data_IF_945764729788
#
_entry.id   IF_945764729788
#
_cell.length_a   1.000
_cell.length_b   1.000
_cell.length_c   1.000
_cell.angle_alpha   90.00
_cell.angle_beta   90.00
_cell.angle_gamma   90.00
#
_symmetry.space_group_name_H-M   'P 1'
#
loop_
_entity.id
_entity.type
_entity.pdbx_description
1 polymer ?
#
# COMPACT_ATOMS: atom_id res chain seq x y z
N UNK A 1 5.97 18.41 9.89
CA UNK A 1 6.43 18.06 8.85
C UNK A 1 6.16 16.35 7.94
N UNK A 2 6.22 16.14 7.38
CA UNK A 2 5.68 14.73 6.82
C UNK A 2 6.57 13.40 6.78
N UNK A 3 8.00 14.07 7.80
CA UNK A 3 8.39 13.10 7.80
C UNK A 3 8.39 12.56 9.47
N UNK A 4 7.77 13.56 10.28
CA UNK A 4 7.53 13.66 11.69
C UNK A 4 6.28 12.53 11.76
N UNK A 5 5.58 12.58 10.43
CA UNK A 5 4.23 11.71 10.31
C UNK A 5 4.54 10.41 9.87
N UNK A 6 5.30 10.00 9.57
CA UNK A 6 6.47 8.74 8.60
C UNK A 6 7.07 8.22 9.98
N UNK A 7 7.61 8.82 10.60
CA UNK A 7 8.37 8.27 12.12
C UNK A 7 7.23 7.69 12.57
N UNK A 8 6.23 9.06 13.17
CA UNK A 8 5.22 8.32 13.74
C UNK A 8 4.36 7.22 13.21
N UNK A 9 4.29 6.90 12.19
CA UNK A 9 3.57 5.44 11.79
C UNK A 9 4.17 4.46 12.12
N UNK A 10 5.97 4.70 11.60
CA UNK A 10 6.78 3.34 12.28
C UNK A 10 7.14 3.07 13.56
N UNK A 11 6.69 4.00 14.71
CA UNK A 11 6.68 4.03 15.98
C UNK A 11 5.12 2.78 16.39
N UNK A 12 3.81 3.57 15.65
CA UNK A 12 2.48 3.05 16.23
C UNK A 12 1.95 2.81 14.51
N UNK A 13 1.52 2.15 13.71
CA UNK A 13 0.74 2.22 12.92
C UNK A 13 -0.76 2.28 12.72
N UNK A 14 -1.11 3.27 12.13
CA UNK A 14 -2.51 3.94 12.12
C UNK A 14 -2.94 3.65 10.48
N UNK A 15 -4.26 3.54 10.50
CA UNK A 15 -4.67 3.84 8.97
C UNK A 15 -4.80 5.50 8.68
N UNK A 16 -5.42 6.04 9.92
CA UNK A 16 -5.38 7.69 10.08
C UNK A 16 -4.32 8.58 9.37
N UNK A 17 -3.27 8.13 10.19
CA UNK A 17 -2.06 8.70 9.95
C UNK A 17 -1.62 8.82 8.61
N UNK A 18 -1.79 7.33 7.85
CA UNK A 18 -1.40 7.78 6.50
C UNK A 18 -2.28 8.42 5.56
N UNK A 19 -3.97 8.22 6.30
CA UNK A 19 -5.01 9.29 5.00
C UNK A 19 -4.26 10.80 5.40
N UNK A 20 -3.58 11.02 6.64
CA UNK A 20 -3.34 12.60 7.30
C UNK A 20 -1.86 12.68 6.62
N UNK A 21 -1.29 11.45 5.95
CA UNK A 21 0.21 11.33 5.49
C UNK A 21 0.12 12.24 4.11
N UNK A 22 -1.28 10.99 3.09
CA UNK A 22 -1.53 11.18 1.66
C UNK A 22 -2.11 12.68 1.55
N UNK A 23 -3.04 13.26 2.54
CA UNK A 23 -3.48 14.50 2.51
C UNK A 23 -2.46 15.54 2.49
N UNK A 24 -1.54 15.86 2.81
CA UNK A 24 -0.78 16.74 3.08
C UNK A 24 0.33 16.54 2.01
N UNK A 25 0.61 15.00 1.16
CA UNK A 25 1.54 14.65 0.27
C UNK A 25 1.17 15.15 -1.53
N UNK A 26 -0.54 14.80 -1.14
CA UNK A 26 -1.06 15.15 -2.57
C UNK A 26 -2.28 15.85 -2.43
N UNK A 27 -2.48 17.29 -3.00
CA UNK A 27 -3.92 18.06 -2.94
C UNK A 27 -5.00 16.94 -3.85
N UNK A 28 -4.60 16.15 -4.40
CA UNK A 28 -5.43 15.45 -5.16
C UNK A 28 -6.09 13.98 -4.75
N UNK A 29 -5.47 13.85 -3.27
CA UNK A 29 -5.98 12.89 -2.38
C UNK A 29 -7.52 13.12 -2.01
N UNK A 30 -8.09 12.28 -2.05
CA UNK A 30 -9.22 12.13 -1.29
C UNK A 30 -9.80 10.95 -0.68
N UNK A 31 -9.69 11.05 0.78
CA UNK A 31 -10.54 9.90 1.59
C UNK A 31 -11.62 9.43 0.90
N UNK A 32 -11.57 7.81 0.50
CA UNK A 32 -12.57 6.99 0.20
C UNK A 32 -12.48 5.64 0.83
N UNK A 33 -13.42 5.28 1.70
CA UNK A 33 -13.27 4.00 2.75
C UNK A 33 -14.03 2.65 1.84
N UNK A 34 -13.51 1.77 1.43
CA UNK A 34 -13.78 0.28 0.93
C UNK A 34 -13.55 -0.86 1.21
N UNK A 35 -14.31 -1.68 2.48
CA UNK A 35 -13.52 -3.11 2.25
C UNK A 35 -13.52 -4.12 1.76
N UNK A 36 -11.99 -4.94 1.74
CA UNK A 36 -12.34 -5.98 0.95
C UNK A 36 -12.75 -7.47 1.54
N UNK A 37 -13.56 -8.21 2.03
CA UNK A 37 -14.10 -9.40 2.23
C UNK A 37 -13.44 -10.23 1.71
N UNK A 38 -13.28 -10.05 0.22
CA UNK A 38 -12.48 -11.70 -0.41
C UNK A 38 -11.24 -11.68 -0.56
N UNK A 39 -10.76 -11.47 0.86
CA UNK A 39 -9.23 -11.59 1.40
C UNK A 39 -8.81 -12.90 1.86
N UNK A 40 -7.74 -13.48 2.14
CA UNK A 40 -7.23 -14.85 2.33
C UNK A 40 -7.21 -14.36 3.75
N UNK A 41 -7.69 -14.89 4.68
CA UNK A 41 -8.47 -14.73 5.93
C UNK A 41 -7.34 -15.71 6.86
N UNK A 42 -6.52 -16.74 6.73
CA UNK A 42 -5.79 -17.00 6.56
C UNK A 42 -3.77 -16.13 6.41
N UNK A 43 -4.07 -15.15 5.94
CA UNK A 43 -2.67 -14.37 5.72
C UNK A 43 -3.29 -12.71 5.94
N UNK A 44 -4.73 -12.54 5.94
CA UNK A 44 -4.78 -10.95 5.65
C UNK A 44 -6.10 -10.81 6.65
N UNK A 45 -6.37 -9.31 7.06
CA UNK A 45 -7.38 -8.96 8.12
C UNK A 45 -7.87 -7.40 7.83
N UNK A 46 -8.42 -6.76 7.23
CA UNK A 46 -8.70 -5.60 8.24
C UNK A 46 -8.04 -4.77 6.66
N UNK A 47 -8.77 -5.56 5.52
CA UNK A 47 -8.17 -4.90 4.18
C UNK A 47 -9.15 -4.43 3.59
N UNK A 48 -8.60 -3.11 3.56
CA UNK A 48 -9.36 -1.63 3.22
C UNK A 48 -8.65 -0.72 2.05
N UNK A 49 -9.38 0.19 1.00
CA UNK A 49 -9.28 0.85 0.58
C UNK A 49 -9.28 2.20 1.70
N UNK A 50 -8.04 3.33 1.84
CA UNK A 50 -8.23 4.17 2.26
C UNK A 50 -8.61 5.49 1.72
N UNK A 51 -8.01 5.50 0.56
CA UNK A 51 -8.45 6.88 -0.42
C UNK A 51 -8.13 6.22 -2.00
N UNK A 52 -7.69 7.95 -2.53
CA UNK A 52 -7.38 7.36 -3.90
C UNK A 52 -6.86 8.74 -4.44
N UNK A 53 -6.09 8.57 -5.26
CA UNK A 53 -5.56 9.78 -5.65
C UNK A 53 -6.06 9.89 -7.50
N UNK A 54 -6.72 11.11 -7.80
CA UNK A 54 -6.63 11.19 -9.48
C UNK A 54 -6.10 12.18 -9.82
N UNK A 55 -4.97 11.52 -11.06
CA UNK A 55 -3.82 12.47 -11.53
C UNK A 55 -4.61 13.17 -12.95
N UNK A 56 -4.39 14.49 -12.50
CA UNK A 56 -5.22 15.46 -13.82
C UNK A 56 -5.06 15.68 -15.02
N UNK A 57 -3.59 15.12 -15.37
CA UNK A 57 -3.17 14.89 -16.85
C UNK A 57 -3.62 13.96 -17.95
N UNK A 58 -4.47 13.06 -17.11
CA UNK A 58 -5.29 11.94 -17.22
C UNK A 58 -6.79 11.54 -16.85
N UNK A 59 -7.06 12.26 -17.66
CA UNK A 59 -9.23 12.00 -17.56
C UNK A 59 -9.58 11.23 -16.54
N UNK A 60 -8.96 9.97 -16.68
CA UNK A 60 -9.58 8.79 -16.20
C UNK A 60 -8.09 7.87 -14.91
N UNK A 61 -7.06 8.61 -14.62
CA UNK A 61 -5.95 7.75 -14.30
C UNK A 61 -6.50 7.84 -12.80
N UNK A 62 -6.31 6.74 -12.09
CA UNK A 62 -6.86 6.12 -10.70
C UNK A 62 -5.67 5.64 -10.33
N UNK A 63 -4.55 6.43 -8.63
CA UNK A 63 -4.02 5.27 -7.66
C UNK A 63 -4.58 5.15 -7.07
N UNK A 64 -5.11 3.78 -6.44
CA UNK A 64 -5.72 3.77 -5.00
C UNK A 64 -4.46 3.42 -3.66
N UNK A 65 -4.73 3.62 -2.84
CA UNK A 65 -4.29 3.56 -1.52
C UNK A 65 -5.03 3.04 -0.64
N UNK A 66 -5.09 2.11 -0.35
CA UNK A 66 -4.97 0.01 0.74
C UNK A 66 -4.05 -0.10 1.79
N UNK A 67 -5.26 -0.23 2.79
CA UNK A 67 -4.08 -1.34 4.19
C UNK A 67 -4.62 -2.05 4.49
N UNK A 68 -3.68 -2.78 4.51
CA UNK A 68 -3.82 -4.42 4.90
C UNK A 68 -3.47 -5.17 6.20
N UNK A 69 -3.81 -5.28 7.31
CA UNK A 69 -2.82 -6.27 8.24
C UNK A 69 -3.00 -7.63 7.83
N UNK A 70 -1.50 -7.98 8.08
CA UNK A 70 -0.90 -9.25 7.96
C UNK A 70 -0.67 -9.83 9.58
N UNK A 71 -1.25 -11.26 9.04
CA UNK A 71 -1.64 -12.05 10.33
C UNK A 71 -0.15 -12.55 10.85
N UNK A 72 1.14 -12.74 9.93
CA UNK A 72 1.97 -13.03 10.40
C UNK A 72 3.31 -12.55 10.30
N UNK A 73 4.07 -12.27 10.87
CA UNK A 73 5.27 -10.97 11.25
C UNK A 73 6.03 -11.18 10.09
N UNK A 74 6.35 -9.62 10.05
CA UNK A 74 6.61 -9.23 8.22
C UNK A 74 8.35 -9.27 8.70
N UNK A 75 9.16 -9.58 8.11
CA UNK A 75 10.14 -9.18 7.28
C UNK A 75 10.70 -8.86 6.21
N UNK A 76 11.94 -8.54 5.58
CA UNK A 76 12.78 -7.70 4.91
C UNK A 76 12.33 -9.12 4.15
N UNK A 77 12.05 -10.11 3.66
CA UNK A 77 12.11 -11.11 3.23
C UNK A 77 10.87 -11.87 2.90
N UNK A 78 9.75 -12.00 3.77
CA UNK A 78 8.70 -12.93 4.05
C UNK A 78 7.74 -11.94 3.38
N UNK A 79 6.71 -13.00 2.85
CA UNK A 79 5.58 -12.60 2.87
C UNK A 79 4.93 -11.54 1.36
N UNK A 80 5.92 -11.11 1.20
CA UNK A 80 5.74 -9.91 -0.33
C UNK A 80 5.21 -10.55 -1.83
N UNK A 81 5.54 -12.21 -1.99
CA UNK A 81 4.71 -12.80 -3.09
C UNK A 81 2.99 -12.63 -2.72
N UNK A 82 2.64 -13.22 -1.83
CA UNK A 82 1.09 -13.05 -1.44
C UNK A 82 0.70 -11.70 -0.96
N UNK A 83 1.03 -10.95 -0.64
CA UNK A 83 1.08 -9.41 -0.43
C UNK A 83 0.48 -8.72 -2.10
N UNK A 84 1.68 -9.13 -2.77
CA UNK A 84 1.90 -8.38 -4.71
C UNK A 84 0.60 -9.29 -4.86
N UNK A 85 0.63 -10.18 -4.82
CA UNK A 85 -0.37 -11.02 -5.52
C UNK A 85 -2.00 -10.72 -5.03
N UNK A 86 -2.21 -10.09 -3.84
CA UNK A 86 -3.38 -9.61 -3.03
C UNK A 86 -3.80 -7.88 -3.48
N UNK A 87 -2.53 -7.46 -4.19
CA UNK A 87 -2.65 -5.94 -4.18
C UNK A 87 -2.97 -5.81 -5.87
N UNK A 88 -2.32 -6.88 -6.61
CA UNK A 88 -2.65 -7.27 -8.27
C UNK A 88 -4.29 -7.70 -8.37
N UNK A 89 -4.88 -8.87 -7.46
CA UNK A 89 -5.97 -9.04 -7.15
C UNK A 89 -6.82 -7.65 -7.58
N UNK A 90 -6.78 -6.70 -6.38
CA UNK A 90 -7.71 -5.54 -6.51
C UNK A 90 -7.19 -4.69 -7.52
N UNK A 91 -6.31 -4.30 -7.87
CA UNK A 91 -6.11 -3.82 -9.09
C UNK A 91 -6.71 -4.16 -10.24
N UNK A 92 -6.85 -5.95 -10.24
CA UNK A 92 -7.79 -6.23 -11.66
C UNK A 92 -9.08 -6.14 -11.17
N UNK A 93 -9.50 -6.39 -10.47
CA UNK A 93 -11.18 -5.90 -9.63
C UNK A 93 -11.53 -4.80 -10.21
N UNK A 94 -11.05 -3.79 -9.26
CA UNK A 94 -11.19 -2.15 -9.94
C UNK A 94 -10.60 -1.72 -11.11
N UNK A 95 -11.15 -0.84 -11.77
CA UNK A 95 -10.41 -0.51 -12.83
C UNK A 95 -9.68 0.90 -12.76
N UNK A 96 -8.36 0.44 -12.30
CA UNK A 96 -7.30 1.22 -11.30
C UNK A 96 -6.29 1.13 -12.21
N UNK A 97 -5.09 2.28 -11.88
CA UNK A 97 -4.01 2.17 -12.79
C UNK A 97 -3.08 1.84 -12.02
N UNK A 98 -2.97 1.95 -10.99
CA UNK A 98 -1.86 1.94 -10.10
C UNK A 98 -2.77 1.75 -8.12
N UNK A 99 -2.00 0.97 -7.52
CA UNK A 99 -1.67 1.00 -6.02
C UNK A 99 -0.79 1.14 -5.01
N UNK A 100 -0.93 2.31 -3.94
CA UNK A 100 0.09 2.02 -3.43
C UNK A 100 -0.84 1.07 -1.63
N UNK A 101 0.09 -0.31 -1.58
CA UNK A 101 -0.58 -1.17 -0.64
C UNK A 101 0.45 -1.04 0.33
N UNK A 102 0.04 -0.70 1.75
CA UNK A 102 0.44 -0.74 2.89
C UNK A 102 0.23 -1.99 3.92
N UNK A 103 0.94 -3.18 4.33
CA UNK A 103 1.17 -4.10 4.57
C UNK A 103 1.39 -3.84 5.94
N UNK A 104 0.39 -4.13 7.34
CA UNK A 104 0.97 -3.92 8.85
C UNK A 104 0.69 -5.32 9.42
N UNK A 105 1.77 -5.41 10.57
CA UNK A 105 1.72 -6.36 11.37
C UNK A 105 0.88 -5.68 12.89
N UNK A 106 1.35 -6.96 13.90
CA UNK A 106 0.90 -6.43 15.54
C UNK A 106 1.68 -5.96 15.52
N UNK A 107 3.07 -6.22 15.57
CA UNK A 107 4.62 -6.04 16.16
C UNK A 107 5.04 -4.64 15.64
N UNK A 108 4.19 -3.81 14.67
CA UNK A 108 4.29 -2.48 14.69
C UNK A 108 5.38 -2.22 13.06
N UNK A 109 5.51 -3.61 12.71
CA UNK A 109 6.41 -3.50 11.46
C UNK A 109 4.98 -2.87 10.36
N UNK A 110 5.64 -2.51 9.35
CA UNK A 110 4.94 -2.20 7.94
C UNK A 110 5.50 -1.69 6.83
N UNK A 111 5.12 -2.61 5.16
CA UNK A 111 5.41 -2.50 3.88
C UNK A 111 4.74 -2.00 3.14
N UNK A 112 5.21 -1.10 2.87
CA UNK A 112 4.44 0.32 1.21
C UNK A 112 4.97 -0.16 0.47
N UNK A 113 4.34 -0.65 -0.82
CA UNK A 113 4.10 -1.37 -2.04
C UNK A 113 3.58 -0.51 -2.77
N UNK A 114 4.47 -0.03 -4.25
CA UNK A 114 3.43 0.54 -5.24
C UNK A 114 3.38 -0.76 -6.32
N UNK A 115 2.08 -1.13 -6.88
CA UNK A 115 2.09 -1.89 -8.14
C UNK A 115 1.11 -0.67 -8.66
N UNK A 116 1.54 -1.70 -10.63
CA UNK A 116 1.29 -0.86 -11.33
C UNK A 116 1.08 -1.79 -12.53
N UNK A 117 0.67 -1.36 -13.82
CA UNK A 117 0.82 -2.61 -14.64
C UNK A 117 1.92 -1.89 -15.91
N UNK A 118 2.77 -2.85 -15.96
CA UNK A 118 3.72 -2.31 -16.98
C UNK A 118 3.30 -2.71 -18.89
N UNK A 119 2.61 -1.85 -19.67
CA UNK A 119 2.80 -2.89 -21.23
C UNK A 119 4.43 -2.44 -21.73
N UNK A 120 3.97 -3.78 -22.31
CA UNK A 120 5.19 -4.49 -23.06
C UNK A 120 4.92 -5.16 -24.25
N UNK A 121 4.98 -4.10 -25.17
CA UNK A 121 3.87 -3.86 -26.18
C UNK A 121 2.50 -4.11 -26.14
N UNK A 122 2.09 -5.15 -26.82
CA UNK A 122 0.57 -5.25 -26.96
C UNK A 122 -0.17 -5.82 -25.10
N UNK A 123 0.87 -6.56 -24.54
CA UNK A 123 0.80 -7.09 -23.54
C UNK A 123 0.61 -6.39 -22.25
N UNK A 124 -0.35 -6.45 -21.26
CA UNK A 124 -0.17 -5.91 -19.57
C UNK A 124 0.28 -7.09 -19.18
N UNK A 125 1.66 -6.74 -18.33
CA UNK A 125 2.28 -7.33 -17.44
C UNK A 125 2.10 -6.41 -16.09
N UNK A 126 2.29 -7.32 -15.06
CA UNK A 126 2.64 -6.15 -13.54
C UNK A 126 3.85 -5.76 -13.36
N UNK A 127 4.08 -4.68 -12.63
CA UNK A 127 5.22 -4.33 -12.31
C UNK A 127 5.89 -5.28 -11.30
N UNK A 128 6.95 -5.62 -11.51
CA UNK A 128 7.41 -6.26 -10.12
C UNK A 128 7.63 -6.47 -8.55
N UNK A 129 7.46 -7.53 -8.29
CA UNK A 129 6.99 -6.88 -6.77
C UNK A 129 8.41 -7.06 -5.91
N UNK A 130 9.62 -6.89 -6.35
CA UNK A 130 10.62 -6.59 -5.55
C UNK A 130 10.63 -5.73 -5.00
N UNK A 131 10.58 -4.81 -6.75
CA UNK A 131 10.44 -3.11 -6.83
C UNK A 131 9.74 -2.10 -5.91
N UNK A 132 10.33 -0.96 -5.60
CA UNK A 132 8.78 -0.06 -4.88
C UNK A 132 8.71 -0.34 -3.86
N UNK A 133 9.41 -1.45 -2.54
CA UNK A 133 8.62 -1.80 -2.00
C UNK A 133 9.38 -1.46 -0.92
N UNK A 134 9.26 -0.69 0.12
CA UNK A 134 9.98 -0.60 1.64
C UNK A 134 9.42 -1.26 2.98
N UNK A 135 10.52 -1.68 3.48
CA UNK A 135 9.76 -2.49 4.98
C UNK A 135 10.77 -1.68 5.85
N UNK A 136 9.74 -0.82 6.75
CA UNK A 136 9.98 -0.32 8.34
C UNK A 136 9.13 -1.17 9.30
N UNK A 137 10.27 -1.56 10.38
CA UNK A 137 10.30 -1.52 11.78
C UNK A 137 10.80 -0.92 13.17
N UNK A 138 9.69 -0.85 13.59
CA UNK A 138 10.34 -0.38 14.77
C UNK A 138 11.81 -0.55 15.50
N UNK A 139 12.01 -1.84 15.79
CA UNK A 139 13.59 -2.40 16.08
C UNK A 139 15.13 -2.42 15.00
N UNK A 140 14.06 -1.46 13.49
CA UNK A 140 15.06 -1.27 12.41
C UNK A 140 15.11 0.21 12.38
N UNK A 141 14.29 1.36 12.99
CA UNK A 141 14.26 2.52 12.49
C UNK A 141 15.20 3.51 11.90
N UNK A 142 16.82 3.30 12.27
CA UNK A 142 18.06 3.84 11.81
C UNK A 142 18.47 3.03 10.45
N UNK A 143 18.05 2.46 9.27
CA UNK A 143 18.35 1.89 8.32
C UNK A 143 17.94 2.99 7.00
N UNK A 144 17.12 3.74 6.78
CA UNK A 144 16.43 4.37 5.62
C UNK A 144 15.60 5.41 5.85
N UNK A 145 16.23 6.61 5.96
CA UNK A 145 15.30 7.70 5.59
C UNK A 145 16.59 9.31 5.55
#
# INVERSE_FOLDING_TARGET
>A
MPKEILKDIIGSFASEKLITFFRRKSTNFRQAREEYTDVSREQFRDAAKIGEIKFADTSESKLIVVTARVLKPLSERSGKKAQYDLGRKMLAAGYYDAGIFVFYDTQGAFRFSLIYPQYVGRKKQWSNFRRFTYFASPELANKTF
#
